data_IF_834814396096
#
_entry.id   IF_834814396096
#
_cell.length_a   1.000
_cell.length_b   1.000
_cell.length_c   1.000
_cell.angle_alpha   90.00
_cell.angle_beta   90.00
_cell.angle_gamma   90.00
#
_symmetry.space_group_name_H-M   'P 1'
#
loop_
_entity.id
_entity.type
_entity.pdbx_description
1 polymer ?
#
# COMPACT_ATOMS: atom_id res chain seq x y z
N UNK A 1 12.20 15.52 7.92
CA UNK A 1 10.77 14.71 7.18
C UNK A 1 10.13 14.34 8.10
N UNK A 2 10.57 12.69 8.17
CA UNK A 2 10.32 11.88 9.31
C UNK A 2 9.40 12.80 10.33
N UNK A 3 10.15 13.37 11.27
CA UNK A 3 9.53 14.13 12.71
C UNK A 3 8.47 14.76 12.29
N UNK A 4 8.31 15.74 10.97
CA UNK A 4 7.06 16.03 10.77
C UNK A 4 5.98 15.40 10.09
N UNK A 5 6.47 14.46 9.12
CA UNK A 5 5.59 13.34 9.10
C UNK A 5 4.83 12.58 10.17
N UNK A 6 5.76 12.22 11.38
CA UNK A 6 5.34 11.60 12.71
C UNK A 6 3.86 12.54 13.04
N UNK A 7 4.74 13.85 13.62
CA UNK A 7 3.71 14.92 13.85
C UNK A 7 2.32 15.18 13.22
N UNK A 8 2.21 14.77 11.79
CA UNK A 8 1.53 15.30 11.05
C UNK A 8 0.20 13.56 11.32
N UNK A 9 1.07 12.78 11.36
CA UNK A 9 0.58 11.15 11.76
C UNK A 9 -0.25 11.03 13.17
N UNK A 10 0.10 11.55 14.11
CA UNK A 10 0.21 11.78 15.59
C UNK A 10 -1.16 12.71 15.75
N UNK A 11 -1.16 13.65 14.69
CA UNK A 11 -2.31 14.87 14.65
C UNK A 11 -3.85 14.24 14.21
N UNK A 12 -3.75 13.07 12.94
CA UNK A 12 -4.56 12.73 12.12
C UNK A 12 -5.50 11.84 12.76
N UNK A 13 -4.48 10.75 13.19
CA UNK A 13 -4.61 9.31 13.43
C UNK A 13 -6.13 8.91 13.87
N UNK A 14 -6.92 10.26 14.08
CA UNK A 14 -8.71 9.66 15.00
C UNK A 14 -9.06 9.85 13.75
N UNK A 15 -8.88 10.71 12.58
CA UNK A 15 -9.61 10.89 11.44
C UNK A 15 -10.07 10.25 10.58
N UNK A 16 -11.52 9.73 10.45
CA UNK A 16 -12.31 8.80 9.61
C UNK A 16 -12.95 9.34 8.27
N UNK A 17 -13.55 10.42 8.85
CA UNK A 17 -14.07 11.00 6.90
C UNK A 17 -13.48 11.06 5.76
N UNK A 18 -11.96 11.41 5.69
CA UNK A 18 -11.04 11.51 4.74
C UNK A 18 -9.82 11.16 4.92
N UNK A 19 -9.34 10.90 3.73
CA UNK A 19 -7.81 10.19 3.76
C UNK A 19 -7.05 10.75 2.81
N UNK A 20 -6.07 11.52 3.27
CA UNK A 20 -4.94 11.83 2.38
C UNK A 20 -3.82 11.28 2.51
N UNK A 21 -3.31 10.47 1.02
CA UNK A 21 -2.09 9.71 0.62
C UNK A 21 -0.73 10.49 -0.17
N UNK A 22 0.39 10.58 1.03
CA UNK A 22 1.25 11.58 0.01
C UNK A 22 2.19 10.20 0.14
N UNK A 23 2.52 10.27 -1.48
CA UNK A 23 3.39 9.16 -1.60
C UNK A 23 4.38 10.28 -1.84
N UNK A 24 5.46 9.90 -1.14
CA UNK A 24 7.04 10.61 -1.09
C UNK A 24 7.92 9.12 -1.28
N UNK A 25 8.87 9.83 -2.26
CA UNK A 25 10.14 8.68 -3.09
C UNK A 25 9.50 7.34 -3.54
N UNK A 26 8.06 7.67 -3.54
CA UNK A 26 7.15 6.15 -4.20
C UNK A 26 7.18 5.81 -5.45
N UNK A 27 7.86 4.62 -6.28
CA UNK A 27 7.29 4.53 -7.38
C UNK A 27 6.69 3.05 -7.35
N UNK A 28 5.85 2.86 -8.14
CA UNK A 28 4.98 1.57 -7.95
C UNK A 28 5.57 0.80 -8.13
N UNK A 29 6.53 0.89 -9.56
CA UNK A 29 7.15 -0.82 -9.51
C UNK A 29 8.09 -1.34 -8.66
N UNK A 30 8.28 -0.27 -7.71
CA UNK A 30 9.51 -0.78 -6.38
C UNK A 30 8.26 -1.43 -5.81
N UNK A 31 7.31 -1.11 -5.29
CA UNK A 31 6.16 -1.44 -4.54
C UNK A 31 5.87 -2.71 -4.93
N UNK A 32 5.52 -3.00 -5.96
CA UNK A 32 5.32 -4.31 -6.75
C UNK A 32 6.59 -5.41 -6.79
N UNK A 33 7.48 -4.82 -6.60
CA UNK A 33 8.62 -5.62 -6.29
C UNK A 33 8.80 -6.17 -4.77
N UNK A 34 8.16 -5.02 -4.01
CA UNK A 34 8.60 -5.81 -2.27
C UNK A 34 6.86 -6.21 -2.47
N UNK A 35 6.09 -6.04 -2.98
CA UNK A 35 4.70 -7.25 -2.91
C UNK A 35 4.92 -8.61 -3.33
N UNK A 36 5.86 -8.55 -4.09
CA UNK A 36 5.64 -10.03 -4.70
C UNK A 36 6.97 -10.76 -3.95
N UNK A 37 7.78 -9.52 -3.38
CA UNK A 37 8.89 -10.72 -2.78
C UNK A 37 8.02 -11.09 -1.27
N UNK A 38 7.20 -10.22 -0.68
CA UNK A 38 6.16 -10.94 0.44
C UNK A 38 5.03 -12.13 0.16
N UNK A 39 4.95 -11.86 -0.84
CA UNK A 39 4.32 -13.07 -1.49
C UNK A 39 4.84 -14.60 -1.68
N UNK A 40 6.24 -13.82 -1.97
CA UNK A 40 7.23 -15.21 -2.22
C UNK A 40 7.44 -15.97 -0.70
N UNK A 41 7.68 -14.95 0.16
CA UNK A 41 8.09 -15.63 1.34
C UNK A 41 7.01 -16.11 2.20
N UNK A 42 5.74 -15.86 1.50
CA UNK A 42 3.88 -16.71 2.16
C UNK A 42 4.33 -18.06 1.38
N UNK A 43 4.49 -17.94 0.37
CA UNK A 43 4.43 -19.16 -0.67
C UNK A 43 5.59 -20.58 0.16
N UNK A 44 6.96 -19.83 0.27
CA UNK A 44 7.92 -20.08 1.22
C UNK A 44 7.68 -21.03 2.24
N UNK A 45 6.94 -20.52 3.43
CA UNK A 45 6.42 -20.66 4.19
C UNK A 45 5.33 -21.52 4.48
N UNK A 46 4.69 -21.82 3.31
CA UNK A 46 3.13 -22.93 2.81
C UNK A 46 2.06 -21.88 3.93
N UNK A 47 1.68 -20.38 3.47
CA UNK A 47 0.56 -19.81 4.11
C UNK A 47 -0.13 -19.89 3.37
N UNK A 48 0.32 -19.71 2.04
CA UNK A 48 -0.32 -19.28 0.37
C UNK A 48 -0.28 -20.07 -0.34
N UNK A 49 -0.86 -21.23 -1.43
CA UNK A 49 -0.47 -21.75 -2.47
C UNK A 49 -0.60 -20.80 -3.92
N UNK A 50 0.85 -21.23 -4.49
CA UNK A 50 0.66 -20.34 -5.77
C UNK A 50 -0.54 -20.46 -7.08
N UNK A 51 -1.69 -21.05 -6.61
CA UNK A 51 -2.68 -21.24 -7.74
C UNK A 51 -3.01 -20.38 -6.67
N UNK A 52 -3.36 -19.57 -5.14
CA UNK A 52 -4.28 -18.95 -5.09
C UNK A 52 -3.86 -17.10 -5.20
N UNK A 53 -3.03 -16.81 -5.97
CA UNK A 53 -2.49 -15.46 -6.35
C UNK A 53 -3.02 -15.38 -7.16
N UNK A 54 -3.83 -13.90 -6.67
CA UNK A 54 -5.21 -13.05 -7.72
C UNK A 54 -4.83 -11.81 -7.32
N UNK A 55 -5.55 -10.95 -7.84
CA UNK A 55 -5.37 -9.39 -8.27
C UNK A 55 -5.71 -9.14 -5.99
N UNK A 56 -6.59 -9.81 -5.31
CA UNK A 56 -7.06 -9.25 -4.34
C UNK A 56 -5.33 -9.94 -2.80
N UNK A 57 -4.67 -10.80 -3.30
CA UNK A 57 -3.48 -10.95 -3.14
C UNK A 57 -2.42 -10.34 -3.13
N UNK A 58 -2.39 -9.71 -4.41
CA UNK A 58 -1.45 -8.65 -4.73
C UNK A 58 -1.91 -7.59 -3.94
N UNK A 59 -2.79 -6.55 -3.98
CA UNK A 59 -3.33 -5.72 -3.41
C UNK A 59 -2.91 -5.33 -1.83
N UNK A 60 -3.64 -6.78 -1.31
CA UNK A 60 -3.27 -6.95 0.32
C UNK A 60 -1.71 -6.99 0.57
N UNK A 61 -0.90 -7.09 -0.29
CA UNK A 61 0.40 -6.60 -0.27
C UNK A 61 1.03 -5.48 -0.77
N UNK A 62 0.65 -4.63 -1.26
CA UNK A 62 0.86 -3.50 -1.39
C UNK A 62 1.12 -2.45 -0.38
N UNK A 63 1.23 -1.06 -0.47
CA UNK A 63 2.11 -0.32 0.88
C UNK A 63 0.23 0.18 1.26
N UNK A 64 -0.14 0.55 0.14
CA UNK A 64 -1.69 1.02 0.10
C UNK A 64 -2.71 0.07 0.87
N UNK A 65 -2.48 -1.20 1.13
CA UNK A 65 -3.37 -2.54 1.50
C UNK A 65 -4.49 -2.12 2.72
N UNK A 66 -3.58 -1.04 3.86
CA UNK A 66 -4.46 -0.54 5.17
C UNK A 66 -5.43 0.53 4.82
N UNK A 67 -5.51 0.87 3.54
CA UNK A 67 -6.66 2.29 3.33
C UNK A 67 -7.71 1.72 2.87
N UNK A 68 -8.66 2.14 3.35
CA UNK A 68 -10.31 1.85 2.88
C UNK A 68 -10.14 2.25 1.50
N UNK A 69 -10.05 2.51 0.87
CA UNK A 69 -10.14 2.36 -0.78
C UNK A 69 -9.05 2.37 -1.21
N UNK A 70 -8.47 1.43 -1.66
CA UNK A 70 -7.12 1.04 -2.47
C UNK A 70 -6.55 1.46 -3.82
N UNK A 71 -7.87 1.72 -4.50
CA UNK A 71 -7.71 1.62 -6.65
C UNK A 71 -8.48 3.13 -6.26
N UNK A 72 -7.67 4.20 -7.29
CA UNK A 72 -8.47 5.65 -7.10
C UNK A 72 -9.36 5.49 -8.50
N UNK A 73 -10.83 6.04 -8.18
CA UNK A 73 -11.64 6.22 -9.36
C UNK A 73 -10.95 7.15 -10.43
N UNK A 74 -10.42 7.85 -9.98
CA UNK A 74 -10.13 9.09 -10.95
C UNK A 74 -8.20 9.44 -10.69
N UNK A 75 -8.21 9.65 -11.66
CA UNK A 75 -6.22 10.19 -12.03
C UNK A 75 -6.18 11.06 -12.51
N UNK A 76 -6.02 12.61 -11.95
CA UNK A 76 -5.58 13.73 -12.17
C UNK A 76 -3.97 13.70 -11.98
N UNK A 77 -3.54 14.50 -13.97
CA UNK A 77 -1.66 14.30 -14.02
C UNK A 77 -1.96 15.54 -14.51
N UNK A 78 -1.21 16.53 -13.65
CA UNK A 78 -0.76 17.87 -14.44
C UNK A 78 0.67 17.55 -14.23
N UNK A 79 0.93 18.47 -15.90
CA UNK A 79 2.58 18.42 -16.50
C UNK A 79 3.67 19.35 -15.59
#
# INVERSE_FOLDING_TARGET
INEVLKKLDDATKNYDKHYLNIAIAYGGQNELVDAVKKIALRIKDGSIDINDINKDVIEANLYTAHLPQQSPDLILRTS
#
